data_IF_053282414934
#
_entry.id   IF_053282414934
#
_cell.length_a   1.000
_cell.length_b   1.000
_cell.length_c   1.000
_cell.angle_alpha   90.00
_cell.angle_beta   90.00
_cell.angle_gamma   90.00
#
_symmetry.space_group_name_H-M   'P 1'
#
loop_
_entity.id
_entity.type
_entity.pdbx_description
1 polymer ?
#
# COMPACT_ATOMS: atom_id res chain seq x y z
N UNK A 1 -12.17 -17.17 -29.08
CA UNK A 1 -11.54 -16.34 -29.05
C UNK A 1 -12.13 -15.15 -28.34
N UNK A 2 -13.18 -15.34 -27.56
CA UNK A 2 -14.09 -14.10 -26.45
C UNK A 2 -13.00 -14.88 -25.32
N UNK A 3 -13.03 -15.69 -24.72
CA UNK A 3 -12.84 -15.82 -23.59
C UNK A 3 -11.30 -15.90 -23.26
N UNK A 4 -10.32 -15.58 -23.81
CA UNK A 4 -9.16 -15.01 -23.69
C UNK A 4 -8.51 -13.38 -23.27
N UNK A 5 -9.78 -12.74 -23.39
CA UNK A 5 -9.48 -11.46 -24.11
C UNK A 5 -10.31 -10.62 -22.49
N UNK A 6 -11.19 -11.78 -22.52
CA UNK A 6 -12.09 -11.59 -20.78
C UNK A 6 -10.79 -11.43 -19.02
N UNK A 7 -10.37 -12.35 -19.33
CA UNK A 7 -9.32 -12.67 -18.26
C UNK A 7 -8.08 -11.80 -18.30
N UNK A 8 -7.99 -11.35 -19.63
CA UNK A 8 -6.84 -10.14 -19.42
C UNK A 8 -7.40 -8.58 -19.06
N UNK A 9 -8.20 -8.27 -19.25
CA UNK A 9 -9.20 -7.37 -18.29
C UNK A 9 -9.51 -7.83 -17.46
N UNK A 10 -9.99 -8.89 -16.56
CA UNK A 10 -10.16 -8.89 -15.20
C UNK A 10 -8.37 -8.77 -14.77
N UNK A 11 -7.65 -9.52 -14.72
CA UNK A 11 -6.08 -9.29 -14.31
C UNK A 11 -5.41 -7.98 -14.48
N UNK A 12 -5.98 -7.66 -15.34
CA UNK A 12 -5.58 -5.54 -15.83
C UNK A 12 -5.81 -5.07 -14.67
N UNK A 13 -6.97 -4.88 -14.70
CA UNK A 13 -7.59 -4.34 -13.22
C UNK A 13 -7.41 -4.61 -11.76
N UNK A 14 -7.04 -6.00 -11.71
CA UNK A 14 -6.88 -6.14 -10.12
C UNK A 14 -5.30 -5.52 -10.23
N UNK A 15 -4.38 -5.54 -11.16
CA UNK A 15 -3.14 -4.77 -11.27
C UNK A 15 -3.21 -3.83 -10.95
N UNK A 16 -4.18 -2.60 -11.56
CA UNK A 16 -4.17 -1.25 -11.58
C UNK A 16 -5.07 -1.27 -9.98
N UNK A 17 -5.64 -2.17 -9.77
CA UNK A 17 -6.13 -2.22 -8.35
C UNK A 17 -4.80 -1.88 -7.41
N UNK A 18 -3.84 -3.00 -7.60
CA UNK A 18 -2.72 -2.86 -6.66
C UNK A 18 -2.24 -1.74 -6.61
N UNK A 19 -1.65 -1.58 -7.59
CA UNK A 19 -1.28 -0.12 -7.98
C UNK A 19 -2.03 1.04 -7.66
N UNK A 20 -3.05 1.38 -7.58
CA UNK A 20 -3.47 2.31 -6.94
C UNK A 20 -3.52 2.30 -5.05
N UNK A 21 -3.88 1.13 -4.91
CA UNK A 21 -3.73 0.82 -3.37
C UNK A 21 -2.53 0.91 -2.62
N UNK A 22 -1.69 0.54 -3.49
CA UNK A 22 -0.20 0.79 -2.89
C UNK A 22 0.05 2.40 -3.38
N UNK A 23 -0.40 2.71 -4.37
CA UNK A 23 -0.38 4.24 -4.03
C UNK A 23 -0.71 5.22 -3.48
N UNK A 24 -2.09 4.52 -2.79
CA UNK A 24 -2.72 5.26 -1.75
C UNK A 24 -1.27 4.79 -0.37
N UNK A 25 -1.21 3.77 0.00
CA UNK A 25 -0.71 3.34 0.76
C UNK A 25 1.34 3.99 1.16
N UNK A 26 1.63 4.42 0.40
CA UNK A 26 2.68 4.90 -0.29
C UNK A 26 2.46 6.30 0.18
N UNK A 27 1.32 7.36 -0.38
CA UNK A 27 1.19 8.28 0.45
C UNK A 27 0.49 8.44 1.70
N UNK A 28 -0.23 7.78 2.17
CA UNK A 28 -0.34 7.44 3.55
C UNK A 28 0.66 7.53 4.51
N UNK A 29 1.98 6.69 4.53
CA UNK A 29 3.07 6.50 4.71
C UNK A 29 3.87 8.12 4.65
N UNK A 30 4.07 8.68 3.92
CA UNK A 30 4.39 9.95 3.70
C UNK A 30 3.72 10.86 4.47
N UNK A 31 2.39 11.16 4.37
CA UNK A 31 1.47 11.71 5.30
C UNK A 31 1.83 11.70 6.52
N UNK A 32 1.80 10.57 7.07
CA UNK A 32 2.05 10.40 8.76
C UNK A 32 3.47 11.02 8.83
N UNK A 33 4.58 11.10 8.15
CA UNK A 33 6.13 11.07 8.15
C UNK A 33 6.82 9.88 8.74
N UNK A 34 6.30 8.58 8.18
CA UNK A 34 6.44 7.33 9.09
C UNK A 34 7.76 7.28 8.59
N UNK A 35 9.12 6.62 9.70
CA UNK A 35 10.21 6.85 9.77
C UNK A 35 10.86 5.34 8.58
N UNK A 36 12.10 5.48 8.13
CA UNK A 36 12.60 4.88 6.70
C UNK A 36 12.31 3.68 7.25
N UNK A 37 12.64 3.26 8.73
CA UNK A 37 12.28 1.60 9.24
C UNK A 37 11.08 1.03 8.78
N UNK A 38 10.13 2.10 9.02
CA UNK A 38 8.54 1.10 8.86
C UNK A 38 7.99 1.52 6.84
N UNK A 39 9.07 2.13 6.17
CA UNK A 39 9.13 1.48 5.02
C UNK A 39 9.67 0.75 4.30
N UNK A 40 10.90 0.63 5.13
CA UNK A 40 11.85 -0.81 4.55
C UNK A 40 10.83 -2.23 5.21
N UNK A 41 10.06 -2.03 6.74
CA UNK A 41 9.65 -3.05 7.02
C UNK A 41 8.31 -3.91 6.29
N UNK A 42 7.46 -2.49 5.47
CA UNK A 42 6.20 -2.63 4.40
C UNK A 42 6.91 -2.78 3.11
N UNK A 43 8.19 -3.37 2.51
CA UNK A 43 8.48 -3.46 1.45
C UNK A 43 8.96 -5.15 1.70
N UNK A 44 9.73 -5.33 2.91
CA UNK A 44 9.73 -6.77 3.68
C UNK A 44 8.49 -7.69 3.68
N UNK A 45 7.73 -6.92 3.29
CA UNK A 45 5.86 -7.51 4.11
C UNK A 45 5.51 -7.63 2.92
N UNK A 46 5.57 -7.06 2.22
CA UNK A 46 4.69 -6.95 0.93
C UNK A 46 5.62 -8.22 -0.54
N UNK A 47 6.95 -8.14 -0.17
CA UNK A 47 7.94 -9.23 -1.23
C UNK A 47 7.38 -10.92 0.02
N UNK A 48 7.42 -10.65 1.05
CA UNK A 48 7.16 -11.64 1.80
C UNK A 48 5.84 -12.47 1.17
N UNK A 49 4.45 -11.23 1.03
CA UNK A 49 3.30 -11.88 0.87
C UNK A 49 2.97 -11.87 -0.27
N UNK A 50 3.56 -11.23 -1.35
CA UNK A 50 3.59 -11.68 -2.92
C UNK A 50 4.00 -13.35 -3.36
N UNK A 51 5.15 -13.72 -2.36
CA UNK A 51 5.81 -15.26 -2.11
C UNK A 51 4.99 -16.06 -1.95
N UNK A 52 4.67 -16.32 -0.92
CA UNK A 52 3.86 -16.76 0.22
C UNK A 52 2.52 -16.38 0.58
N UNK A 53 1.67 -16.05 -0.60
CA UNK A 53 0.33 -15.85 -0.85
C UNK A 53 -0.31 -15.39 0.58
N UNK A 54 -1.36 -16.70 0.80
CA UNK A 54 -2.45 -16.14 1.76
C UNK A 54 -1.61 -16.80 3.17
N UNK A 55 -0.38 -17.52 2.94
CA UNK A 55 0.32 -17.92 4.36
C UNK A 55 0.64 -16.80 5.07
N UNK A 56 0.97 -15.52 4.80
CA UNK A 56 1.47 -14.40 4.52
C UNK A 56 0.60 -13.52 6.02
N UNK A 57 -0.57 -13.97 5.37
CA UNK A 57 -1.60 -13.39 6.21
C UNK A 57 -1.21 -12.65 7.40
N UNK A 58 -1.46 -13.94 8.64
CA UNK A 58 -1.25 -14.03 9.86
C UNK A 58 -0.02 -12.40 10.11
N UNK A 59 0.94 -13.04 9.88
CA UNK A 59 2.57 -11.81 9.81
C UNK A 59 1.81 -10.70 9.43
N UNK A 60 1.16 -10.42 8.02
CA UNK A 60 0.77 -8.87 7.73
C UNK A 60 -0.35 -8.52 8.75
N UNK A 61 -1.13 -9.02 9.32
CA UNK A 61 -1.77 -8.61 9.94
C UNK A 61 -1.25 -8.54 11.40
N UNK A 62 -0.32 -8.89 12.07
CA UNK A 62 0.55 -8.69 12.90
C UNK A 62 1.16 -7.07 12.78
N UNK A 63 1.70 -6.75 11.80
CA UNK A 63 2.58 -5.57 11.16
C UNK A 63 1.68 -4.78 11.00
N UNK A 64 0.29 -4.86 11.02
CA UNK A 64 -1.02 -3.97 10.81
C UNK A 64 -0.98 -3.51 11.78
N UNK A 65 -1.34 -4.20 12.64
CA UNK A 65 -1.91 -4.29 14.21
C UNK A 65 -0.64 -3.49 15.00
N UNK A 66 0.56 -4.01 14.64
CA UNK A 66 1.76 -3.06 15.44
C UNK A 66 1.95 -1.55 15.14
N UNK A 67 2.00 -1.20 14.10
CA UNK A 67 1.66 -0.32 13.20
C UNK A 67 0.59 0.57 13.89
N UNK A 68 -0.49 0.31 13.98
CA UNK A 68 -1.45 1.06 14.13
C UNK A 68 -1.41 1.50 15.82
N UNK A 69 -1.34 0.42 16.70
CA UNK A 69 -0.79 0.26 17.74
C UNK A 69 0.15 1.89 18.23
N UNK A 70 1.49 1.39 17.24
CA UNK A 70 2.33 2.42 17.57
C UNK A 70 1.99 4.04 17.16
N UNK A 71 1.29 4.31 16.08
CA UNK A 71 0.28 5.36 16.15
C UNK A 71 -0.61 6.14 16.39
N UNK A 72 -1.45 4.96 17.34
CA UNK A 72 -2.21 5.20 18.05
C UNK A 72 -1.78 5.51 19.85
N UNK A 73 -0.44 5.28 20.45
CA UNK A 73 0.32 5.46 20.89
C UNK A 73 0.88 6.86 21.06
N UNK A 74 1.61 7.02 19.69
CA UNK A 74 1.95 8.25 19.93
C UNK A 74 1.12 9.64 19.12
N UNK A 75 0.05 9.24 19.21
CA UNK A 75 -0.96 10.11 18.74
C UNK A 75 -0.49 10.67 17.50
N UNK A 76 -0.08 10.13 16.35
CA UNK A 76 0.19 10.66 15.49
C UNK A 76 -0.82 11.28 14.17
N UNK A 77 -0.70 12.04 13.94
CA UNK A 77 -1.60 12.96 12.89
C UNK A 77 -0.81 12.99 11.32
N UNK A 78 -1.55 13.08 10.35
CA UNK A 78 -1.04 13.60 9.18
C UNK A 78 -0.58 14.68 9.34
N UNK A 79 0.68 15.82 8.70
CA UNK A 79 1.28 16.27 8.80
C UNK A 79 0.79 17.90 8.56
N UNK A 80 -0.76 18.09 7.34
CA UNK A 80 -1.15 18.92 7.05
C UNK A 80 -2.45 19.05 7.50
N UNK A 81 -2.82 17.84 8.37
CA UNK A 81 -4.34 18.36 9.03
C UNK A 81 -4.29 18.24 10.05
N UNK A 82 -5.73 19.61 10.75
CA UNK A 82 -5.29 20.22 11.74
C UNK A 82 -6.63 19.33 12.39
N UNK A 83 -6.61 18.54 12.81
CA UNK A 83 -7.43 17.15 13.39
C UNK A 83 -7.61 17.95 15.12
N UNK A 84 -9.12 18.34 15.05
CA UNK A 84 -9.87 18.81 16.79
C UNK A 84 -10.78 17.75 17.12
N UNK A 85 -10.42 17.40 18.47
CA UNK A 85 -10.96 16.09 19.02
C UNK A 85 -10.74 14.88 18.83
N UNK A 86 -11.78 14.02 18.62
CA UNK A 86 -11.17 12.38 18.85
C UNK A 86 -11.12 11.56 17.21
N UNK A 87 -11.13 13.10 16.26
CA UNK A 87 -11.29 12.97 14.53
C UNK A 87 -9.49 11.81 14.57
N UNK A 88 -9.07 11.83 14.73
CA UNK A 88 -7.75 11.45 14.96
C UNK A 88 -7.87 9.94 14.73
N UNK A 89 -8.54 9.02 16.00
CA UNK A 89 -8.90 8.01 16.11
C UNK A 89 -9.79 7.48 14.94
N UNK A 90 -10.61 8.19 14.35
CA UNK A 90 -11.59 7.87 13.06
C UNK A 90 -11.12 6.97 11.77
N UNK A 91 -9.82 8.24 11.96
CA UNK A 91 -8.67 8.72 10.68
C UNK A 91 -8.01 7.16 10.69
N UNK A 92 -7.47 6.52 12.32
CA UNK A 92 -6.56 5.56 12.26
C UNK A 92 -7.70 4.11 12.35
N UNK A 93 -8.63 4.36 12.28
CA UNK A 93 -9.28 3.01 11.95
C UNK A 93 -10.16 3.03 10.60
N UNK A 94 -10.05 3.89 9.98
CA UNK A 94 -9.69 3.84 8.28
C UNK A 94 -8.22 3.69 7.96
N UNK A 95 -7.78 4.42 7.99
CA UNK A 95 -6.33 3.40 7.89
C UNK A 95 -6.04 1.91 8.45
N UNK A 96 -6.57 1.76 9.20
CA UNK A 96 -6.63 -0.02 9.73
C UNK A 96 -7.27 -1.07 8.85
N UNK A 97 -8.45 -0.41 8.42
CA UNK A 97 -9.69 -0.85 7.43
C UNK A 97 -9.21 -1.45 6.44
N UNK A 98 -7.97 0.27 5.94
CA UNK A 98 -7.60 -0.34 4.31
C UNK A 98 -6.31 -0.77 4.14
N UNK A 99 -5.91 -0.91 5.28
CA UNK A 99 -4.39 -1.91 5.49
C UNK A 99 -4.86 -3.41 5.61
N UNK A 100 -5.78 -3.70 6.13
CA UNK A 100 -6.57 -5.23 5.82
C UNK A 100 -6.94 -5.48 4.90
N UNK A 101 -7.65 -4.49 3.75
CA UNK A 101 -8.03 -4.55 2.54
C UNK A 101 -6.79 -4.99 1.74
N UNK A 102 -6.06 -4.25 1.40
CA UNK A 102 -4.56 -3.68 0.87
C UNK A 102 -3.63 -5.43 1.36
N UNK A 103 -3.68 -5.98 2.23
CA UNK A 103 -2.98 -7.47 2.90
C UNK A 103 -3.74 -8.13 1.83
N UNK A 104 -5.31 -8.14 2.44
CA UNK A 104 -6.32 -8.83 1.50
C UNK A 104 -6.07 -9.51 0.07
N UNK A 105 -5.82 -8.06 -0.83
CA UNK A 105 -5.53 -8.02 -1.76
C UNK A 105 -3.98 -8.41 -2.19
N UNK A 106 -3.32 -8.32 -1.59
CA UNK A 106 -2.11 -8.43 -1.95
C UNK A 106 -1.91 -10.39 -1.84
N UNK A 107 -2.30 -11.00 -0.83
CA UNK A 107 -2.30 -11.98 -0.56
C UNK A 107 -3.10 -13.32 -1.65
N UNK A 108 -4.34 -12.68 -2.11
CA UNK A 108 -5.09 -13.48 -2.32
C UNK A 108 -4.23 -12.75 -4.36
N UNK A 109 -3.68 -12.39 -4.56
CA UNK A 109 -3.08 -11.74 -5.96
C UNK A 109 -2.61 -12.84 -6.62
N UNK A 110 -1.98 -14.25 -5.90
CA UNK A 110 -1.69 -15.21 -7.01
C UNK A 110 -3.05 -15.87 -7.36
N UNK A 111 -3.66 -16.27 -6.17
CA UNK A 111 -4.67 -17.09 -7.10
C UNK A 111 -5.95 -16.08 -7.86
N UNK A 112 -5.67 -14.51 -7.30
CA UNK A 112 -6.70 -13.55 -8.50
C UNK A 112 -6.24 -13.79 -9.98
N UNK A 113 -5.05 -13.75 -10.14
CA UNK A 113 -3.88 -13.79 -11.25
C UNK A 113 -3.87 -15.23 -12.02
N UNK A 114 -3.97 -16.49 -11.56
CA UNK A 114 -4.16 -18.02 -12.32
C UNK A 114 -5.10 -17.91 -13.36
N UNK A 115 -5.72 -17.30 -13.22
CA UNK A 115 -7.19 -17.08 -14.48
C UNK A 115 -5.58 -17.23 -15.74
N UNK A 116 -4.89 -16.41 -16.08
CA UNK A 116 -4.18 -16.19 -17.20
C UNK A 116 -3.02 -17.36 -17.26
N UNK A 117 -3.40 -18.69 -16.80
CA UNK A 117 -1.53 -19.44 -16.85
C UNK A 117 -0.64 -18.77 -16.94
N UNK A 118 -0.18 -17.69 -16.23
CA UNK A 118 0.99 -17.08 -16.03
C UNK A 118 1.89 -18.08 -14.80
N UNK A 119 3.17 -18.27 -15.09
CA UNK A 119 4.49 -18.95 -14.03
C UNK A 119 4.35 -18.04 -12.97
N UNK A 120 4.17 -19.23 -11.92
CA UNK A 120 4.61 -18.26 -9.94
C UNK A 120 5.20 -17.54 -10.63
N UNK A 121 6.46 -17.58 -10.97
CA UNK A 121 7.91 -16.22 -10.74
C UNK A 121 7.37 -15.36 -11.58
N UNK A 122 6.95 -15.33 -13.29
CA UNK A 122 6.20 -14.04 -13.65
C UNK A 122 5.27 -13.23 -12.78
N UNK A 123 4.03 -14.14 -12.05
CA UNK A 123 3.35 -12.86 -11.20
C UNK A 123 3.91 -12.38 -9.97
N UNK A 124 4.96 -13.27 -9.11
CA UNK A 124 5.30 -13.00 -8.23
C UNK A 124 5.86 -11.51 -8.25
N UNK A 125 6.98 -11.70 -9.70
CA UNK A 125 8.01 -10.02 -10.09
C UNK A 125 6.96 -9.04 -10.43
N UNK A 126 5.78 -9.33 -10.92
CA UNK A 126 4.95 -8.37 -12.02
C UNK A 126 3.66 -7.46 -10.80
N UNK A 127 3.66 -8.53 -9.41
CA UNK A 127 2.72 -8.27 -8.37
C UNK A 127 3.95 -7.24 -7.41
N UNK A 128 5.30 -7.27 -7.25
CA UNK A 128 6.51 -6.91 -6.75
C UNK A 128 6.64 -5.52 -7.38
N UNK A 129 6.55 -5.26 -8.54
CA UNK A 129 6.97 -4.49 -9.40
C UNK A 129 5.73 -3.11 -9.18
N UNK A 130 4.69 -4.18 -9.72
CA UNK A 130 3.48 -3.44 -9.64
C UNK A 130 2.91 -2.69 -8.25
N UNK A 131 3.59 -3.47 -6.65
CA UNK A 131 2.74 -2.61 -5.67
C UNK A 131 4.08 -1.33 -5.70
N UNK A 132 5.34 -1.92 -5.57
CA UNK A 132 6.90 -1.16 -5.14
C UNK A 132 6.64 -0.06 -6.58
N UNK A 133 6.04 0.18 -8.11
CA UNK A 133 5.73 1.35 -8.32
C UNK A 133 4.83 2.21 -8.05
N UNK A 134 3.18 1.28 -7.46
CA UNK A 134 2.58 2.53 -6.76
C UNK A 134 3.16 3.05 -5.40
N UNK A 135 4.28 2.33 -4.49
CA UNK A 135 4.02 3.28 -3.56
C UNK A 135 5.00 4.26 -3.22
N UNK A 136 6.41 3.91 -4.61
CA UNK A 136 6.87 5.34 -5.16
C UNK A 136 6.39 6.07 -5.32
N UNK A 137 5.43 5.63 -6.60
CA UNK A 137 4.32 6.94 -7.41
C UNK A 137 3.39 7.69 -5.79
N UNK A 138 3.32 6.84 -4.92
CA UNK A 138 2.13 7.50 -4.04
C UNK A 138 3.13 8.49 -3.18
N UNK A 139 4.53 8.28 -2.99
CA UNK A 139 5.53 9.18 -2.11
C UNK A 139 5.73 10.25 -2.72
N UNK A 140 5.66 10.17 -3.96
CA UNK A 140 6.30 11.19 -5.08
C UNK A 140 4.16 12.38 -4.94
N UNK A 141 3.74 11.80 -5.02
CA UNK A 141 2.63 12.49 -5.41
C UNK A 141 1.97 13.08 -4.41
N UNK A 142 2.23 12.31 -2.89
CA UNK A 142 2.38 13.09 -1.73
C UNK A 142 3.33 14.81 -1.88
N UNK A 143 4.73 14.85 -1.81
CA UNK A 143 5.20 16.13 -2.40
C UNK A 143 4.99 17.08 -3.33
N UNK A 144 4.10 16.26 -4.04
CA UNK A 144 3.68 17.32 -5.65
C UNK A 144 2.78 17.85 -5.25
N UNK A 145 1.68 17.03 -4.95
CA UNK A 145 0.72 17.24 -4.25
C UNK A 145 0.48 18.98 -3.42
N UNK A 146 1.55 19.02 -2.49
CA UNK A 146 1.40 19.91 -1.48
C UNK A 146 2.37 21.17 -2.46
N UNK A 147 1.69 22.38 -2.36
CA UNK A 147 1.92 23.82 -2.68
C UNK A 147 2.53 24.15 -1.63
N UNK A 148 4.30 24.57 -1.83
CA UNK A 148 5.09 24.54 -0.95
C UNK A 148 6.24 24.96 -1.18
N UNK A 149 7.26 23.87 -2.53
CA UNK A 149 8.65 23.74 -2.82
C UNK A 149 8.81 24.61 -4.05
N UNK A 150 8.30 25.66 -4.09
CA UNK A 150 8.77 27.13 -4.90
C UNK A 150 8.78 27.54 -4.31
N UNK A 151 10.27 27.89 -4.22
CA UNK A 151 11.52 29.45 -3.79
C UNK A 151 11.45 29.55 -2.23
N UNK A 152 12.11 29.43 -1.61
CA UNK A 152 13.39 29.76 -0.44
C UNK A 152 14.70 29.23 -0.42
N UNK A 153 15.13 29.68 -1.92
CA UNK A 153 16.52 29.89 -1.94
C UNK A 153 16.27 31.40 -1.43
N UNK A 154 16.43 32.05 -0.30
CA UNK A 154 16.72 33.59 -0.44
C UNK A 154 17.43 33.20 0.47
N UNK A 155 18.47 33.97 0.96
CA UNK A 155 19.47 34.20 2.11
C UNK A 155 20.35 32.64 3.00
#
# INVERSE_FOLDING_TARGET
>A
MAKTTLSYLFAGGYLLGLLVAYTAVGWILAAYAAPALMWMWTLALMVYVAWAGAGAIAASMLWVVSVVWIAAYTSATPLHVNWQGSTWAISLLGVWLFAISVVLMLAFAHPALQSLRWSRKSTFYRVVITTGIGLILGRCLYWSVLPGSSLSTSV
#
